data_IF_107245317531
#
_entry.id   IF_107245317531
#
_cell.length_a   1.000
_cell.length_b   1.000
_cell.length_c   1.000
_cell.angle_alpha   90.00
_cell.angle_beta   90.00
_cell.angle_gamma   90.00
#
_symmetry.space_group_name_H-M   'P 1'
#
loop_
_entity.id
_entity.type
_entity.pdbx_description
1 polymer ?
#
# COMPACT_ATOMS: atom_id res chain seq x y z
N UNK A 1 10.94 17.17 8.17
CA UNK A 1 11.49 16.31 7.08
C UNK A 1 10.30 17.01 5.93
N UNK A 2 10.79 17.14 4.72
CA UNK A 2 10.09 17.77 3.74
C UNK A 2 9.61 16.44 2.72
N UNK A 3 8.24 16.34 2.57
CA UNK A 3 7.19 15.35 1.83
C UNK A 3 8.54 14.56 0.77
N UNK A 4 9.31 14.90 -0.08
CA UNK A 4 10.31 14.79 -0.53
C UNK A 4 11.31 13.98 -0.42
N UNK A 5 11.33 14.70 0.97
CA UNK A 5 12.73 13.17 1.48
C UNK A 5 12.18 12.09 2.12
N UNK A 6 10.82 11.86 2.61
CA UNK A 6 9.88 11.21 2.93
C UNK A 6 10.23 10.08 1.84
N UNK A 7 9.64 10.70 0.89
CA UNK A 7 9.42 9.86 -0.76
C UNK A 7 10.28 9.17 -0.46
N UNK A 8 11.64 9.87 -0.79
CA UNK A 8 12.94 9.35 -0.88
C UNK A 8 13.37 8.25 -0.04
N UNK A 9 12.96 8.62 0.95
CA UNK A 9 13.86 7.54 2.25
C UNK A 9 13.00 6.23 2.24
N UNK A 10 11.44 6.26 1.56
CA UNK A 10 10.54 4.71 1.84
C UNK A 10 11.32 4.75 0.27
N UNK A 11 11.18 5.31 -1.01
CA UNK A 11 12.28 4.44 -1.85
C UNK A 11 13.51 4.48 -1.86
N UNK A 12 14.14 4.55 -0.71
CA UNK A 12 15.59 3.53 -0.50
C UNK A 12 15.37 2.43 0.19
N UNK A 13 14.46 2.41 1.64
CA UNK A 13 14.34 1.70 2.64
C UNK A 13 13.64 0.70 2.54
N UNK A 14 12.16 0.75 1.52
CA UNK A 14 11.42 0.13 1.46
C UNK A 14 10.92 -0.28 0.16
N UNK A 15 11.67 -0.62 -0.67
CA UNK A 15 11.56 -0.66 -2.20
C UNK A 15 10.63 -2.16 -2.12
N UNK A 16 11.30 -3.26 -1.26
CA UNK A 16 10.39 -4.56 -1.59
C UNK A 16 9.31 -4.60 -0.98
N UNK A 17 8.48 -3.78 0.18
CA UNK A 17 7.69 -3.68 0.98
C UNK A 17 6.24 -2.93 -0.11
N UNK A 18 7.42 -2.22 -0.52
CA UNK A 18 6.02 -1.05 -1.92
C UNK A 18 5.89 -2.04 -2.88
N UNK A 19 6.65 -2.79 -3.44
CA UNK A 19 6.66 -3.71 -4.81
C UNK A 19 5.35 -5.17 -4.09
N UNK A 20 5.74 -5.46 -2.81
CA UNK A 20 4.89 -6.39 -2.35
C UNK A 20 3.53 -6.30 -2.16
N UNK A 21 3.25 -4.74 -1.96
CA UNK A 21 2.45 -4.15 -1.12
C UNK A 21 1.41 -4.03 -2.68
N UNK A 22 2.07 -3.33 -3.83
CA UNK A 22 1.51 -3.47 -4.89
C UNK A 22 0.87 -5.46 -5.45
N UNK A 23 1.91 -5.67 -5.69
CA UNK A 23 1.80 -7.12 -6.15
C UNK A 23 -0.01 -7.53 -5.48
N UNK A 24 0.08 -7.73 -4.14
CA UNK A 24 -1.15 -7.98 -3.01
C UNK A 24 -2.44 -7.12 -3.38
N UNK A 25 -1.97 -5.97 -3.59
CA UNK A 25 -3.14 -4.97 -4.08
C UNK A 25 -3.72 -5.58 -5.41
N UNK A 26 -2.96 -5.71 -6.07
CA UNK A 26 -3.08 -6.21 -7.42
C UNK A 26 -3.86 -7.30 -7.20
N UNK A 27 -3.10 -8.64 -6.62
CA UNK A 27 -3.87 -10.03 -6.88
C UNK A 27 -5.69 -10.23 -5.89
N UNK A 28 -5.57 -8.92 -4.97
CA UNK A 28 -7.07 -8.66 -4.64
C UNK A 28 -7.95 -7.84 -5.42
N UNK A 29 -7.36 -7.21 -5.50
CA UNK A 29 -8.30 -6.34 -7.36
C UNK A 29 -9.03 -7.29 -8.06
N UNK A 30 -8.02 -8.53 -8.66
CA UNK A 30 -8.44 -9.30 -9.50
C UNK A 30 -9.25 -10.50 -9.11
N UNK A 31 -8.90 -11.22 -7.86
CA UNK A 31 -10.10 -11.93 -7.38
C UNK A 31 -11.21 -11.37 -6.65
N UNK A 32 -11.59 -10.38 -6.18
CA UNK A 32 -12.51 -10.18 -5.40
C UNK A 32 -13.34 -9.07 -5.87
N UNK A 33 -12.67 -8.37 -7.35
CA UNK A 33 -13.14 -7.85 -8.23
C UNK A 33 -13.51 -6.20 -7.55
N UNK A 34 -14.02 -5.84 -6.37
CA UNK A 34 -14.36 -4.98 -5.22
C UNK A 34 -12.55 -3.96 -4.88
N UNK A 35 -12.73 -2.94 -5.34
CA UNK A 35 -11.09 -2.07 -5.35
C UNK A 35 -10.78 -1.86 -3.82
N UNK A 36 -12.02 -1.26 -2.82
CA UNK A 36 -12.24 -0.57 -1.55
C UNK A 36 -11.83 -2.11 -0.63
N UNK A 37 -11.64 -3.08 -0.84
CA UNK A 37 -11.59 -4.36 -0.08
C UNK A 37 -9.70 -4.52 0.19
N UNK A 38 -9.07 -4.34 -1.36
CA UNK A 38 -7.82 -4.57 -1.24
C UNK A 38 -7.05 -3.34 -0.34
N UNK A 39 -6.80 -2.53 -0.12
CA UNK A 39 -5.96 -1.43 0.53
C UNK A 39 -6.45 -1.65 2.07
N UNK A 40 -7.79 -2.19 2.39
CA UNK A 40 -8.34 -2.47 3.48
C UNK A 40 -7.68 -3.48 3.99
N UNK A 41 -7.70 -4.91 3.17
CA UNK A 41 -6.62 -6.02 3.54
C UNK A 41 -5.26 -6.08 3.81
N UNK A 42 -4.91 -4.91 3.25
CA UNK A 42 -3.24 -4.90 3.04
C UNK A 42 -2.87 -4.16 4.23
N UNK A 43 -3.75 -3.05 4.35
CA UNK A 43 -3.68 -2.38 5.71
C UNK A 43 -3.97 -3.00 7.32
N UNK A 44 -5.08 -4.34 6.96
CA UNK A 44 -5.05 -4.85 8.09
C UNK A 44 -4.24 -5.41 8.65
N UNK A 45 -3.22 -6.20 7.21
CA UNK A 45 -2.26 -7.10 7.40
C UNK A 45 -1.13 -6.40 7.90
N UNK A 46 -1.02 -5.11 7.43
CA UNK A 46 0.36 -4.33 7.95
C UNK A 46 -0.05 -4.05 9.13
N UNK A 47 -1.07 -3.65 9.98
CA UNK A 47 -1.21 -3.71 11.36
C UNK A 47 -1.10 -4.94 12.27
N UNK A 48 -1.49 -6.09 11.61
CA UNK A 48 -0.79 -7.32 12.33
C UNK A 48 0.28 -7.87 12.10
N UNK A 49 1.33 -7.14 11.64
CA UNK A 49 2.20 -7.88 11.25
C UNK A 49 3.03 -6.65 12.53
N UNK A 50 2.67 -5.73 12.45
CA UNK A 50 3.80 -4.45 13.00
C UNK A 50 3.22 -4.42 14.44
N UNK A 51 2.24 -4.73 14.81
CA UNK A 51 1.73 -5.59 16.30
C UNK A 51 2.35 -7.48 16.92
N UNK A 52 2.83 -7.70 15.65
CA UNK A 52 3.23 -9.10 16.15
C UNK A 52 4.31 -8.75 16.49
N UNK A 53 5.55 -7.63 15.46
CA UNK A 53 6.47 -7.57 15.77
C UNK A 53 6.94 -6.92 17.13
N UNK A 54 6.19 -6.38 17.68
CA UNK A 54 6.49 -5.15 19.01
C UNK A 54 5.92 -6.65 19.91
N UNK A 55 4.62 -7.44 19.92
CA UNK A 55 4.64 -8.37 20.68
C UNK A 55 5.89 -9.19 21.04
N UNK A 56 6.46 -9.37 19.82
CA UNK A 56 7.56 -10.69 19.95
C UNK A 56 8.68 -9.89 20.57
N UNK A 57 9.00 -8.37 20.64
CA UNK A 57 10.33 -7.31 21.37
C UNK A 57 11.07 -7.48 20.23
N UNK A 58 10.66 -7.91 19.13
CA UNK A 58 11.62 -7.12 17.50
C UNK A 58 11.88 -5.92 17.53
N UNK A 59 10.55 -5.26 18.17
CA UNK A 59 10.75 -3.52 17.83
C UNK A 59 10.46 -3.06 18.99
N UNK A 60 11.24 -2.39 19.55
CA UNK A 60 11.38 -1.78 21.25
C UNK A 60 11.17 0.00 20.74
N UNK A 61 10.88 0.42 21.99
CA UNK A 61 10.67 1.91 22.00
C UNK A 61 10.33 2.59 21.22
N UNK A 62 11.85 3.61 20.86
CA UNK A 62 12.12 4.75 19.52
C UNK A 62 11.56 3.65 18.26
N UNK A 63 11.76 2.38 18.33
CA UNK A 63 12.49 1.67 17.04
C UNK A 63 10.62 1.55 16.79
N UNK A 64 9.54 1.80 17.30
CA UNK A 64 8.31 1.76 16.73
C UNK A 64 8.00 2.22 16.07
N UNK A 65 7.92 3.75 16.14
CA UNK A 65 7.95 4.58 15.14
C UNK A 65 8.41 4.71 13.77
N UNK A 66 9.67 4.31 14.28
CA UNK A 66 10.34 4.18 12.81
C UNK A 66 10.04 3.13 12.33
N UNK A 67 9.64 1.82 12.73
CA UNK A 67 8.92 0.77 11.94
C UNK A 67 7.81 1.34 11.43
N UNK A 68 7.01 2.58 11.86
CA UNK A 68 5.74 2.30 11.65
C UNK A 68 5.42 3.52 10.17
N UNK A 69 6.62 4.60 10.13
CA UNK A 69 6.73 5.28 8.94
C UNK A 69 8.01 5.24 7.79
N UNK A 70 8.64 3.39 7.92
CA UNK A 70 9.10 2.93 7.34
C UNK A 70 8.79 1.96 6.81
N UNK A 71 7.93 1.45 7.24
CA UNK A 71 7.47 0.13 6.84
C UNK A 71 6.34 0.00 6.62
N UNK A 72 4.96 0.43 7.72
CA UNK A 72 3.82 0.71 7.66
C UNK A 72 3.32 1.40 6.58
N UNK A 73 3.99 2.55 6.29
CA UNK A 73 3.54 3.93 6.18
C UNK A 73 3.52 3.51 4.40
N UNK A 74 4.63 3.28 3.79
CA UNK A 74 5.02 3.25 2.46
C UNK A 74 3.91 1.75 2.25
N UNK A 75 3.71 0.97 2.93
CA UNK A 75 2.80 -0.18 2.58
C UNK A 75 1.58 0.02 1.85
N UNK A 76 0.90 0.70 2.57
CA UNK A 76 -0.14 1.23 2.91
C UNK A 76 -0.38 2.56 1.78
N UNK A 77 0.48 3.37 1.92
CA UNK A 77 0.28 4.14 0.74
C UNK A 77 0.69 3.94 -0.75
N UNK A 78 1.02 2.68 -0.63
CA UNK A 78 1.57 1.99 -2.17
C UNK A 78 0.29 1.68 -2.72
N UNK A 79 -0.36 0.52 -1.68
CA UNK A 79 -1.60 -0.06 -1.78
C UNK A 79 -2.70 1.13 -2.38
N UNK A 80 -2.74 2.71 -1.53
CA UNK A 80 -3.88 3.25 -2.03
C UNK A 80 -3.93 3.80 -3.48
N UNK A 81 -2.21 4.26 -3.73
CA UNK A 81 -2.24 4.81 -4.91
C UNK A 81 -2.40 3.79 -5.88
N UNK A 82 -2.13 2.45 -5.92
CA UNK A 82 -2.12 1.44 -7.14
C UNK A 82 -4.03 1.26 -7.12
N UNK A 83 -4.96 1.41 -5.75
CA UNK A 83 -6.16 1.32 -6.19
C UNK A 83 -6.57 2.49 -7.05
N UNK A 84 -5.85 3.79 -6.97
CA UNK A 84 -6.46 5.11 -7.44
C UNK A 84 -5.65 4.82 -9.36
N UNK A 85 -5.30 4.08 -9.34
CA UNK A 85 -4.65 4.16 -10.71
C UNK A 85 -5.56 3.00 -11.61
N UNK A 86 -5.80 1.91 -10.45
CA UNK A 86 -7.29 0.92 -11.27
C UNK A 86 -8.37 2.00 -11.47
N UNK A 87 -8.67 2.76 -10.56
CA UNK A 87 -9.89 3.27 -10.73
C UNK A 87 -9.91 4.27 -11.57
N UNK A 88 -9.00 4.88 -12.11
CA UNK A 88 -8.79 5.80 -13.01
C UNK A 88 -8.76 5.01 -14.38
N UNK A 89 -7.71 3.58 -14.22
CA UNK A 89 -7.66 2.64 -15.94
C UNK A 89 -9.32 2.38 -15.76
N UNK A 90 -10.65 2.18 -14.85
CA UNK A 90 -11.51 1.27 -15.39
C UNK A 90 -12.78 2.79 -15.93
N UNK A 91 -12.16 4.14 -15.19
CA UNK A 91 -13.26 4.99 -15.93
C UNK A 91 -12.70 5.98 -17.15
N UNK A 92 -11.54 5.86 -17.25
CA UNK A 92 -10.78 6.06 -18.94
C UNK A 92 -11.20 4.54 -19.81
N UNK A 93 -11.07 3.41 -19.40
CA UNK A 93 -12.05 2.31 -20.33
C UNK A 93 -13.34 1.98 -20.15
N UNK A 94 -13.38 2.66 -19.49
CA UNK A 94 -15.85 2.98 -19.57
C UNK A 94 -16.22 3.95 -20.65
N UNK A 95 -15.36 5.06 -20.46
CA UNK A 95 -15.32 6.81 -21.31
C UNK A 95 -14.97 5.99 -22.73
N UNK A 96 -14.03 5.03 -23.13
CA UNK A 96 -13.63 4.89 -24.40
C UNK A 96 -14.55 3.95 -24.98
N UNK A 97 -15.14 3.18 -24.29
CA UNK A 97 -16.22 2.56 -24.54
C UNK A 97 -17.54 3.44 -25.11
N UNK A 98 -18.04 3.85 -23.80
CA UNK A 98 -19.54 4.98 -24.64
C UNK A 98 -19.09 6.09 -25.49
N UNK A 99 -17.41 5.77 -25.71
CA UNK A 99 -17.58 6.96 -27.22
C UNK A 99 -17.65 6.24 -28.46
N UNK A 100 -17.15 5.11 -28.75
CA UNK A 100 -17.16 4.10 -29.84
C UNK A 100 -18.85 3.54 -30.03
N UNK A 101 -19.86 3.54 -28.85
CA UNK A 101 -21.00 3.22 -29.07
C UNK A 101 -21.98 4.17 -29.56
#
# INVERSE_FOLDING_TARGET
MTILYLMAYWYTYSKWYILGSWFVTHMLNVAFKKLWLSPLIVNAVAIILLAAGIYLGMIKGQEVGISFLSVYMPIVFSSIIMNLIVLAYRKIKEKIKNSII
#
